data_IF_929282614956
#
_entry.id   IF_929282614956
#
_cell.length_a   1.000
_cell.length_b   1.000
_cell.length_c   1.000
_cell.angle_alpha   90.00
_cell.angle_beta   90.00
_cell.angle_gamma   90.00
#
_symmetry.space_group_name_H-M   'P 1'
#
loop_
_entity.id
_entity.type
_entity.pdbx_description
1 polymer ?
#
# COMPACT_ATOMS: atom_id res chain seq x y z
N UNK A 1 -14.47 12.71 -10.19
CA UNK A 1 -13.43 13.05 -9.72
C UNK A 1 -12.40 14.24 -10.23
N UNK A 2 -12.27 15.03 -10.15
CA UNK A 2 -11.28 15.99 -10.72
C UNK A 2 -10.25 15.37 -11.05
N UNK A 3 -9.60 15.63 -12.05
CA UNK A 3 -8.52 14.95 -12.96
C UNK A 3 -7.24 15.17 -11.71
N UNK A 4 -6.34 14.13 -11.48
CA UNK A 4 -5.04 13.72 -10.64
C UNK A 4 -4.07 15.13 -11.82
N UNK A 5 -3.49 15.42 -10.42
CA UNK A 5 -2.42 16.32 -10.95
C UNK A 5 -1.08 15.73 -12.27
N UNK A 6 -0.63 16.07 -12.69
CA UNK A 6 0.51 15.51 -13.58
C UNK A 6 1.38 14.96 -12.70
N UNK A 7 1.45 13.27 -13.10
CA UNK A 7 2.73 12.62 -12.02
C UNK A 7 3.56 12.70 -13.16
N UNK A 8 4.78 13.25 -13.05
CA UNK A 8 6.04 12.89 -13.96
C UNK A 8 6.23 11.44 -14.25
N UNK A 9 6.13 10.64 -13.56
CA UNK A 9 6.52 9.10 -13.97
C UNK A 9 5.49 8.49 -14.74
N UNK A 10 3.99 8.61 -14.15
CA UNK A 10 3.20 8.34 -15.01
C UNK A 10 2.74 8.60 -16.09
N UNK A 11 3.29 10.12 -16.46
CA UNK A 11 3.27 10.71 -17.80
C UNK A 11 4.75 9.83 -18.95
N UNK A 12 5.68 9.95 -18.20
CA UNK A 12 7.09 9.18 -18.52
C UNK A 12 6.55 7.86 -19.01
N UNK A 13 6.01 6.90 -18.31
CA UNK A 13 5.38 5.70 -18.66
C UNK A 13 4.51 5.43 -19.64
N UNK A 14 3.55 6.56 -19.92
CA UNK A 14 2.82 6.66 -21.07
C UNK A 14 3.40 6.90 -21.73
N UNK A 15 3.90 7.89 -22.72
CA UNK A 15 5.43 7.99 -23.69
C UNK A 15 5.69 6.73 -24.08
N UNK A 16 5.85 5.76 -23.43
CA UNK A 16 6.54 4.25 -23.56
C UNK A 16 5.14 3.20 -23.43
N UNK A 17 4.27 3.79 -23.42
CA UNK A 17 3.17 2.68 -23.10
C UNK A 17 3.03 1.81 -22.48
N UNK A 18 3.12 2.61 -20.87
CA UNK A 18 3.58 1.49 -19.90
C UNK A 18 2.73 2.15 -18.69
N UNK A 19 2.27 1.20 -18.22
CA UNK A 19 1.30 1.60 -16.75
C UNK A 19 2.60 1.93 -15.20
N UNK A 20 1.92 2.65 -14.51
CA UNK A 20 2.71 3.04 -13.52
C UNK A 20 1.57 2.89 -11.98
N UNK A 21 1.55 1.93 -11.39
CA UNK A 21 0.77 2.09 -9.77
C UNK A 21 1.57 2.63 -8.62
N UNK A 22 0.96 3.32 -8.05
CA UNK A 22 1.84 4.56 -6.72
C UNK A 22 0.97 3.52 -5.24
N UNK A 23 1.54 2.96 -4.27
CA UNK A 23 1.13 2.09 -3.37
C UNK A 23 1.65 2.13 -2.17
N UNK A 24 0.73 2.09 -0.98
CA UNK A 24 1.51 2.24 0.37
C UNK A 24 0.78 1.21 1.31
N UNK A 25 2.13 0.99 1.53
CA UNK A 25 1.36 -0.83 2.36
C UNK A 25 1.57 -0.79 3.72
N UNK A 26 0.81 0.13 4.52
CA UNK A 26 0.28 0.73 5.75
C UNK A 26 1.49 0.99 6.92
N UNK A 27 0.84 0.39 8.15
CA UNK A 27 1.72 1.39 9.29
C UNK A 27 1.70 3.13 9.29
N UNK A 28 0.66 3.69 9.15
CA UNK A 28 0.50 5.12 8.67
C UNK A 28 0.82 6.09 10.46
N UNK A 29 0.63 5.01 10.96
CA UNK A 29 1.05 5.94 12.52
C UNK A 29 2.00 4.99 13.83
N UNK A 30 2.10 6.18 14.61
CA UNK A 30 3.29 5.48 15.74
C UNK A 30 5.07 5.72 15.14
N UNK A 31 5.36 6.74 15.18
CA UNK A 31 6.94 6.91 14.74
C UNK A 31 6.73 8.34 14.40
N UNK A 32 6.07 9.69 14.35
CA UNK A 32 6.29 10.66 14.30
C UNK A 32 4.96 11.88 15.30
N UNK A 33 5.48 12.94 15.60
CA UNK A 33 4.67 13.97 16.14
C UNK A 33 3.39 14.09 15.04
N UNK A 34 3.65 14.39 13.58
CA UNK A 34 2.45 14.13 13.00
C UNK A 34 1.16 13.19 13.23
N UNK A 35 1.64 11.77 13.21
CA UNK A 35 0.39 10.92 13.51
C UNK A 35 0.38 10.92 15.09
N UNK A 36 1.26 11.47 15.89
CA UNK A 36 1.61 11.02 17.30
C UNK A 36 0.78 12.26 18.81
N UNK A 37 1.07 13.25 18.12
CA UNK A 37 0.92 14.03 18.88
C UNK A 37 -0.56 14.26 18.98
N UNK A 38 -1.19 14.55 18.07
CA UNK A 38 -2.98 14.35 19.14
C UNK A 38 -3.25 13.18 19.71
N UNK A 39 -2.35 11.92 20.20
CA UNK A 39 -2.98 11.24 20.95
C UNK A 39 -2.59 11.48 22.07
N UNK A 40 -1.60 12.37 22.87
CA UNK A 40 -1.50 13.16 23.82
C UNK A 40 -2.63 14.48 24.38
N UNK A 41 -3.28 14.82 22.97
CA UNK A 41 -4.44 15.63 23.02
C UNK A 41 -5.71 15.54 23.04
N UNK A 42 -5.39 14.64 22.21
CA UNK A 42 -7.27 14.06 21.63
C UNK A 42 -7.81 12.61 21.89
N UNK A 43 -6.50 11.68 22.41
CA UNK A 43 -6.59 10.16 22.28
C UNK A 43 -7.13 9.42 21.26
N UNK A 44 -6.10 9.98 19.87
CA UNK A 44 -6.60 9.46 18.60
C UNK A 44 -5.11 9.63 18.21
N UNK A 45 -4.14 8.47 17.37
CA UNK A 45 -3.75 8.23 16.25
C UNK A 45 -4.23 8.83 15.36
N UNK A 46 -3.14 9.49 14.32
CA UNK A 46 -3.91 9.91 13.13
C UNK A 46 -4.33 10.91 12.68
N UNK A 47 -4.91 11.43 13.77
CA UNK A 47 -5.96 12.77 13.66
C UNK A 47 -5.38 13.99 12.68
N UNK A 48 -4.23 14.43 12.59
CA UNK A 48 -3.44 15.15 11.47
C UNK A 48 -2.77 14.78 10.38
N UNK A 49 -2.66 13.15 10.28
CA UNK A 49 -1.60 12.67 9.21
C UNK A 49 -2.58 12.20 8.21
N UNK A 50 -3.67 11.66 8.34
CA UNK A 50 -4.66 11.12 7.75
C UNK A 50 -5.61 12.26 6.68
N UNK A 51 -5.70 13.49 6.92
CA UNK A 51 -6.15 13.96 6.16
C UNK A 51 -4.80 14.05 5.24
N UNK A 52 -3.55 14.15 5.70
CA UNK A 52 -2.83 14.49 4.65
C UNK A 52 -2.65 13.21 3.64
N UNK A 53 -2.21 12.00 4.26
CA UNK A 53 -2.56 10.68 3.51
C UNK A 53 -3.59 10.85 2.49
N UNK A 54 -4.57 11.63 2.74
CA UNK A 54 -5.64 11.09 1.67
C UNK A 54 -5.79 12.30 0.61
N UNK A 55 -4.65 13.02 1.20
CA UNK A 55 -4.29 13.84 -0.52
C UNK A 55 -2.73 12.81 -1.66
N UNK A 56 -2.81 12.22 -1.11
CA UNK A 56 -1.48 11.00 -2.11
C UNK A 56 -2.34 10.53 -2.84
N UNK A 57 -1.72 10.82 -4.28
CA UNK A 57 -2.06 9.89 -5.29
C UNK A 57 -2.48 8.43 -5.14
N UNK A 58 -2.22 7.64 -4.04
CA UNK A 58 -2.20 6.74 -4.17
C UNK A 58 -3.10 5.62 -5.11
N UNK A 59 -2.51 4.79 -5.59
CA UNK A 59 -3.87 4.02 -6.35
C UNK A 59 -4.30 2.81 -5.78
N UNK A 60 -3.85 2.28 -4.60
CA UNK A 60 -4.38 1.54 -3.38
C UNK A 60 -3.37 1.64 -2.50
N UNK A 61 -3.50 1.20 -1.23
CA UNK A 61 -3.17 1.21 -0.06
C UNK A 61 -4.01 0.40 1.29
N UNK A 62 -2.73 -0.47 2.41
CA UNK A 62 -3.24 -0.73 3.19
C UNK A 62 -3.10 -0.46 4.44
N UNK A 63 -3.72 -1.64 5.13
CA UNK A 63 -3.60 -1.52 7.18
C UNK A 63 -2.02 -1.82 6.93
N UNK A 64 -1.16 -1.16 8.19
CA UNK A 64 -0.27 -2.37 9.26
C UNK A 64 -0.72 -2.00 11.04
N UNK A 65 0.24 -3.08 11.49
CA UNK A 65 -0.32 -2.98 12.77
C UNK A 65 -0.22 -2.16 14.05
N UNK A 66 0.32 -1.35 13.13
CA UNK A 66 0.03 0.53 14.05
C UNK A 66 -0.95 0.89 14.09
N UNK A 67 -1.84 0.69 12.92
CA UNK A 67 -2.91 1.30 12.68
C UNK A 67 -4.11 0.48 13.89
N UNK A 68 -3.84 -0.50 13.96
CA UNK A 68 -4.78 -1.18 14.61
C UNK A 68 -4.56 -1.65 16.20
N UNK A 69 -4.07 -0.86 16.90
CA UNK A 69 -3.53 -0.88 18.44
C UNK A 69 -5.01 -0.14 19.30
N UNK A 70 -5.19 0.83 18.48
CA UNK A 70 -6.69 1.49 19.29
C UNK A 70 -7.43 1.79 18.96
N UNK A 71 -8.52 1.46 19.67
CA UNK A 71 -9.87 1.66 18.66
C UNK A 71 -10.67 2.83 18.47
N UNK A 72 -9.80 4.02 19.11
CA UNK A 72 -9.66 5.45 18.64
C UNK A 72 -9.30 5.51 17.22
N UNK A 73 -7.92 4.96 16.89
CA UNK A 73 -7.45 5.50 15.82
C UNK A 73 -8.18 4.35 14.46
N UNK A 74 -8.91 3.26 14.84
CA UNK A 74 -9.54 2.33 14.17
C UNK A 74 -11.17 3.54 13.54
N UNK A 75 -11.80 3.83 14.84
CA UNK A 75 -12.94 4.52 14.73
C UNK A 75 -12.70 5.78 13.93
N UNK A 76 -11.22 6.73 14.03
CA UNK A 76 -11.20 7.85 13.21
C UNK A 76 -11.30 7.12 11.62
N UNK A 77 -10.21 5.96 11.68
CA UNK A 77 -10.42 6.12 10.00
C UNK A 77 -11.51 5.37 9.24
N UNK A 78 -12.66 4.64 10.28
CA UNK A 78 -13.59 4.01 9.72
C UNK A 78 -14.71 5.67 9.63
N UNK A 79 -14.70 6.68 10.35
CA UNK A 79 -15.36 6.97 10.82
C UNK A 79 -15.47 8.64 10.22
N UNK A 80 -13.98 8.73 9.75
CA UNK A 80 -13.87 10.54 9.40
C UNK A 80 -14.17 10.59 7.83
N UNK A 81 -14.15 9.35 6.92
CA UNK A 81 -14.33 9.38 5.48
C UNK A 81 -12.75 8.90 4.84
N UNK A 82 -11.97 8.77 5.76
CA UNK A 82 -10.41 7.97 5.73
C UNK A 82 -10.56 6.61 4.22
N UNK A 83 -11.25 5.91 4.94
CA UNK A 83 -11.44 4.56 4.24
C UNK A 83 -12.28 4.84 3.24
N UNK A 84 -13.33 5.53 3.54
CA UNK A 84 -14.29 5.66 2.21
C UNK A 84 -13.97 6.31 1.42
N UNK A 85 -12.90 7.72 1.30
CA UNK A 85 -12.35 8.07 0.30
C UNK A 85 -11.50 8.02 -0.73
N UNK A 86 -11.53 6.50 -0.33
CA UNK A 86 -10.94 5.84 -1.28
C UNK A 86 -11.57 4.57 -2.01
N UNK A 87 -12.44 4.85 -2.26
CA UNK A 87 -14.08 4.19 -2.88
C UNK A 87 -13.34 2.85 -3.41
N UNK A 88 -13.07 2.30 -2.17
CA UNK A 88 -12.67 0.36 -2.15
C UNK A 88 -10.90 0.08 -2.76
N UNK A 89 -10.23 0.86 -2.39
CA UNK A 89 -8.81 0.97 -2.66
C UNK A 89 -7.82 1.17 -1.24
N UNK A 90 -8.52 1.09 -0.14
CA UNK A 90 -8.17 1.15 0.85
C UNK A 90 -8.23 -0.39 1.21
N UNK A 91 -7.92 -1.33 1.26
CA UNK A 91 -7.39 -2.82 0.73
C UNK A 91 -7.31 -3.42 2.18
N UNK A 92 -8.06 -4.49 3.10
CA UNK A 92 -8.29 -5.04 4.09
C UNK A 92 -8.62 -6.58 3.91
N UNK A 93 -8.08 -7.28 2.78
CA UNK A 93 -8.60 -8.95 2.86
C UNK A 93 -8.68 -9.61 3.88
N UNK A 94 -7.96 -9.23 5.00
CA UNK A 94 -8.53 -10.42 6.14
C UNK A 94 -8.32 -9.38 7.83
N UNK A 95 -8.54 -8.11 7.26
CA UNK A 95 -9.14 -7.21 8.63
C UNK A 95 -10.36 -6.90 8.66
N UNK A 96 -11.59 -7.10 9.50
CA UNK A 96 -12.70 -7.79 9.77
C UNK A 96 -12.58 -6.43 11.07
N UNK A 97 -14.45 -5.80 10.96
CA UNK A 97 -14.78 -5.22 12.29
C UNK A 97 -15.50 -5.98 12.56
N UNK A 98 -14.71 -6.12 14.41
CA UNK A 98 -15.42 -7.06 15.02
C UNK A 98 -16.90 -7.28 15.40
N UNK A 99 -17.68 -6.25 15.34
CA UNK A 99 -19.18 -6.17 15.42
C UNK A 99 -19.68 -7.29 14.43
N UNK A 100 -18.99 -6.60 12.81
CA UNK A 100 -20.10 -6.53 11.91
C UNK A 100 -19.65 -7.69 11.41
N UNK A 101 -18.49 -8.19 11.69
CA UNK A 101 -17.07 -9.31 10.66
C UNK A 101 -17.31 -9.18 8.92
N UNK A 102 -17.31 -7.75 8.72
CA UNK A 102 -17.45 -7.74 7.41
C UNK A 102 -15.69 -6.72 7.56
N UNK A 103 -15.05 -6.69 6.54
CA UNK A 103 -14.00 -6.19 6.35
C UNK A 103 -14.48 -3.98 6.89
N UNK A 104 -13.16 -3.61 7.12
CA UNK A 104 -12.89 -2.03 7.25
C UNK A 104 -13.15 -1.33 5.93
N UNK A 105 -12.58 -2.11 5.13
CA UNK A 105 -12.15 -1.63 3.51
C UNK A 105 -12.47 -2.30 2.85
N UNK A 106 -12.15 -1.84 1.57
CA UNK A 106 -12.41 -3.51 0.26
C UNK A 106 -11.63 -4.82 0.53
N UNK A 107 -11.91 -5.60 0.09
CA UNK A 107 -11.18 -6.98 0.20
C UNK A 107 -10.16 -7.13 -0.99
N UNK A 108 -10.40 -6.14 -2.10
CA UNK A 108 -9.53 -6.68 -3.02
C UNK A 108 -10.09 -5.33 -4.15
N UNK A 109 -8.89 -4.81 -4.86
CA UNK A 109 -9.69 -3.94 -6.38
C UNK A 109 -9.11 -4.53 -7.37
N UNK A 110 -9.47 -4.15 -8.90
CA UNK A 110 -9.17 -4.07 -10.42
C UNK A 110 -8.00 -2.77 -10.52
N UNK A 111 -7.35 -2.75 -10.49
CA UNK A 111 -6.54 -1.84 -10.71
C UNK A 111 -6.13 -1.39 -12.46
N UNK A 112 -6.93 -0.39 -13.29
CA UNK A 112 -6.09 -0.56 -14.88
C UNK A 112 -6.02 0.82 -14.88
N UNK A 113 -4.42 0.06 -16.05
CA UNK A 113 -3.49 0.85 -16.39
C UNK A 113 -4.06 2.13 -17.50
N UNK A 114 -4.02 3.61 -17.37
CA UNK A 114 -4.75 4.16 -18.43
C UNK A 114 -4.34 4.55 -19.77
N UNK A 115 -2.95 3.71 -19.83
CA UNK A 115 -1.73 3.66 -21.03
C UNK A 115 -1.89 2.18 -21.88
N UNK A 116 -2.26 1.63 -21.39
CA UNK A 116 -2.13 0.12 -22.07
C UNK A 116 -3.13 -1.00 -21.94
N UNK A 117 -4.00 -0.25 -21.05
CA UNK A 117 -5.16 -1.60 -20.18
C UNK A 117 -4.96 -2.49 -19.67
N UNK A 118 -3.77 -2.77 -19.45
CA UNK A 118 -3.31 -3.63 -18.01
C UNK A 118 -4.57 -3.42 -17.07
N UNK A 119 -4.62 -4.83 -16.28
CA UNK A 119 -5.43 -5.30 -15.44
C UNK A 119 -4.52 -5.74 -14.45
N UNK A 120 -4.63 -5.38 -13.04
CA UNK A 120 -3.65 -5.82 -11.83
C UNK A 120 -4.87 -5.72 -10.65
N UNK A 121 -5.14 -6.96 -10.63
CA UNK A 121 -5.95 -7.73 -9.14
C UNK A 121 -4.75 -7.38 -7.77
N UNK A 122 -5.26 -6.24 -7.17
CA UNK A 122 -4.57 -5.74 -6.40
C UNK A 122 -5.67 -6.66 -4.58
N UNK A 123 -4.68 -6.86 -3.56
CA UNK A 123 -4.91 -7.62 -2.27
C UNK A 123 -4.26 -6.34 -1.40
N UNK A 124 -5.20 -6.60 -0.17
CA UNK A 124 -4.59 -5.72 1.42
C UNK A 124 -4.48 -7.03 1.81
N UNK A 125 -3.13 -7.47 2.77
CA UNK A 125 -3.40 -8.40 3.79
C UNK A 125 -1.97 -8.09 4.75
N UNK A 126 -2.49 -8.33 6.26
CA UNK A 126 -1.91 -8.52 7.57
C UNK A 126 -1.41 -9.76 7.49
N UNK A 127 -0.03 -9.72 8.58
CA UNK A 127 0.17 -10.91 9.16
C UNK A 127 -1.12 -11.52 10.10
N UNK A 128 -0.80 -12.79 10.93
CA UNK A 128 -1.45 -13.03 12.10
C UNK A 128 -1.79 -12.04 13.19
N UNK A 129 -1.98 -10.43 13.25
CA UNK A 129 -1.95 -10.00 14.41
C UNK A 129 -3.04 -10.06 14.84
N UNK A 130 -2.57 -10.53 16.53
CA UNK A 130 -3.44 -11.43 17.78
C UNK A 130 -3.71 -10.01 18.88
N UNK A 131 -2.90 -8.86 18.87
CA UNK A 131 -3.01 -8.20 19.78
C UNK A 131 -3.08 -6.35 19.01
N UNK A 132 -4.48 -7.17 18.50
CA UNK A 132 -4.93 -5.41 17.97
C UNK A 132 -5.97 -4.99 18.95
N UNK A 133 -6.85 -4.28 18.45
CA UNK A 133 -7.64 -3.41 19.07
C UNK A 133 -9.30 -4.11 19.32
N UNK A 134 -9.83 -4.07 20.26
CA UNK A 134 -11.22 -4.07 20.26
C UNK A 134 -12.47 -4.61 19.10
N UNK A 135 -11.75 -3.55 18.57
CA UNK A 135 -13.13 -2.88 17.12
C UNK A 135 -12.34 -4.15 15.92
N UNK A 136 -11.68 -4.03 15.84
CA UNK A 136 -11.64 -5.37 14.92
C UNK A 136 -11.12 -6.60 15.09
N UNK A 137 -10.79 -7.51 13.88
CA UNK A 137 -10.36 -8.77 14.30
C UNK A 137 -9.67 -9.02 12.64
N UNK A 138 -7.94 -9.53 13.13
CA UNK A 138 -7.33 -9.85 11.83
C UNK A 138 -7.30 -11.23 11.83
N UNK A 139 -7.98 -12.30 10.74
CA UNK A 139 -7.86 -13.29 10.23
C UNK A 139 -6.61 -13.72 9.72
N UNK A 140 -6.15 -15.34 10.08
CA UNK A 140 -5.44 -15.80 9.66
C UNK A 140 -5.43 -16.17 7.77
N UNK A 141 -4.49 -15.78 7.57
CA UNK A 141 -3.89 -15.51 6.00
C UNK A 141 -4.01 -16.60 5.69
N UNK A 142 -3.98 -17.92 6.56
CA UNK A 142 -4.14 -19.52 5.87
C UNK A 142 -5.73 -19.60 5.77
N UNK A 143 -6.42 -19.28 6.65
CA UNK A 143 -7.88 -19.99 7.01
C UNK A 143 -8.39 -18.89 5.48
N UNK A 144 -7.90 -17.44 5.49
CA UNK A 144 -8.57 -16.58 4.59
C UNK A 144 -8.63 -16.59 3.13
N UNK A 145 -7.38 -17.44 2.60
CA UNK A 145 -7.16 -18.04 1.50
C UNK A 145 -8.12 -19.10 0.95
N UNK A 146 -8.66 -19.43 1.62
CA UNK A 146 -9.26 -20.63 1.66
C UNK A 146 -11.36 -20.20 1.91
N UNK A 147 -11.31 -19.04 1.83
CA UNK A 147 -12.87 -18.22 2.10
C UNK A 147 -13.40 -18.29 0.93
N UNK A 148 -14.64 -18.43 0.45
CA UNK A 148 -15.05 -18.36 -0.60
C UNK A 148 -14.80 -17.32 -1.33
N UNK A 149 -14.74 -16.21 -0.74
CA UNK A 149 -14.92 -15.07 -1.48
C UNK A 149 -13.41 -14.90 -2.61
N UNK A 150 -12.44 -15.26 -1.67
CA UNK A 150 -11.32 -15.23 -1.91
C UNK A 150 -10.63 -15.67 -3.04
N UNK A 151 -11.54 -17.06 -3.72
CA UNK A 151 -11.86 -18.04 -4.60
C UNK A 151 -12.27 -17.44 -6.00
N UNK A 152 -13.86 -17.05 -5.14
CA UNK A 152 -14.47 -16.52 -6.31
C UNK A 152 -13.92 -14.48 -6.98
N UNK A 153 -13.02 -14.41 -5.85
CA UNK A 153 -12.58 -12.63 -6.82
C UNK A 153 -10.90 -13.27 -7.93
N UNK A 154 -10.53 -14.40 -7.55
CA UNK A 154 -9.22 -15.04 -8.35
C UNK A 154 -10.39 -15.43 -9.61
N UNK A 155 -11.02 -15.97 -9.44
CA UNK A 155 -12.21 -17.01 -10.15
C UNK A 155 -13.03 -15.72 -11.25
N UNK A 156 -13.51 -14.65 -10.48
CA UNK A 156 -14.24 -14.02 -11.63
C UNK A 156 -13.14 -12.79 -12.06
N UNK A 157 -12.14 -12.99 -11.95
CA UNK A 157 -10.54 -12.34 -12.27
C UNK A 157 -9.68 -12.59 -13.19
N UNK A 158 -9.88 -13.75 -13.38
CA UNK A 158 -9.07 -15.10 -14.66
C UNK A 158 -8.46 -14.16 -15.34
N UNK A 159 -9.00 -13.08 -15.76
CA UNK A 159 -8.03 -12.33 -16.95
C UNK A 159 -7.42 -11.05 -16.60
N UNK A 160 -6.72 -11.27 -15.94
CA UNK A 160 -5.97 -9.96 -15.05
C UNK A 160 -4.88 -10.43 -15.56
N UNK A 161 -4.02 -9.60 -15.81
CA UNK A 161 -2.39 -9.72 -16.25
C UNK A 161 -1.47 -9.83 -15.02
N UNK A 162 -1.52 -9.13 -14.10
CA UNK A 162 -1.14 -9.14 -12.57
C UNK A 162 -1.82 -9.22 -11.27
N UNK A 163 -1.46 -9.84 -10.69
CA UNK A 163 -1.47 -9.82 -9.22
C UNK A 163 -0.81 -9.27 -8.36
N UNK A 164 -0.85 -7.79 -7.89
CA UNK A 164 -0.40 -7.18 -6.43
C UNK A 164 -0.68 -7.31 -5.18
N UNK A 165 0.04 -8.07 -3.90
CA UNK A 165 -0.52 -7.93 -2.70
C UNK A 165 -0.02 -7.25 -1.77
N UNK A 166 -0.79 -6.26 -1.53
CA UNK A 166 -0.36 -5.40 -0.71
C UNK A 166 -0.46 -6.12 1.21
N UNK A 167 0.98 -6.32 1.07
CA UNK A 167 1.50 -7.63 2.29
C UNK A 167 1.82 -6.81 3.77
N UNK A 168 1.42 -5.97 4.85
CA UNK A 168 1.93 -5.58 5.61
C UNK A 168 2.61 -6.54 6.47
N UNK A 169 4.24 -7.49 6.25
CA UNK A 169 4.76 -8.81 6.49
C UNK A 169 6.13 -8.51 6.19
N UNK A 170 6.82 -9.14 6.84
CA UNK A 170 8.43 -9.04 6.33
C UNK A 170 8.49 -9.97 4.87
N UNK A 171 9.14 -9.81 3.62
CA UNK A 171 9.25 -10.19 2.95
C UNK A 171 9.34 -11.76 2.31
N UNK A 172 10.03 -12.33 3.57
CA UNK A 172 10.35 -13.79 3.74
C UNK A 172 9.23 -14.54 5.08
N UNK A 173 8.14 -13.49 5.34
CA UNK A 173 7.36 -14.14 5.77
C UNK A 173 6.29 -15.52 5.45
N UNK A 174 6.28 -16.49 6.30
CA UNK A 174 5.61 -17.53 5.71
C UNK A 174 3.86 -17.47 5.20
N UNK A 175 3.25 -15.97 5.68
CA UNK A 175 1.84 -15.95 5.10
C UNK A 175 1.93 -15.67 4.16
N UNK A 176 3.00 -14.78 3.40
CA UNK A 176 3.26 -14.27 1.96
C UNK A 176 3.36 -15.84 1.06
N UNK A 177 4.27 -16.61 1.77
CA UNK A 177 4.57 -18.22 0.84
C UNK A 177 2.91 -18.44 0.96
N UNK A 178 2.20 -18.72 1.83
CA UNK A 178 0.82 -19.07 2.47
C UNK A 178 -0.32 -18.52 1.30
N UNK A 179 -0.32 -17.18 1.16
CA UNK A 179 -1.21 -16.23 0.30
C UNK A 179 -1.07 -16.93 -1.08
N UNK A 180 0.71 -17.21 -1.48
CA UNK A 180 1.18 -17.13 -2.55
C UNK A 180 0.65 -18.79 -3.23
N UNK A 181 0.68 -19.94 -2.58
CA UNK A 181 0.27 -21.07 -2.18
C UNK A 181 -1.26 -20.93 -2.59
N UNK A 182 -2.43 -20.14 -1.71
CA UNK A 182 -3.59 -19.90 -2.02
C UNK A 182 -4.23 -19.40 -3.24
N UNK A 183 -3.55 -18.73 -4.09
CA UNK A 183 -3.35 -17.98 -5.37
C UNK A 183 -3.14 -19.35 -6.60
N UNK A 184 -1.94 -19.73 -6.33
CA UNK A 184 -1.26 -21.10 -7.50
C UNK A 184 -1.88 -22.27 -6.89
N UNK A 185 -3.15 -22.87 -6.00
CA UNK A 185 -3.82 -23.83 -6.06
C UNK A 185 -5.24 -23.53 -6.75
N UNK A 186 -5.15 -22.32 -7.09
CA UNK A 186 -6.55 -23.06 -7.84
C UNK A 186 -6.12 -22.66 -9.51
N UNK A 187 -4.95 -23.05 -9.55
CA UNK A 187 -4.26 -23.35 -11.27
C UNK A 187 -4.78 -24.73 -12.00
N UNK A 188 -5.43 -25.52 -11.10
CA UNK A 188 -6.63 -26.56 -11.29
C UNK A 188 -7.93 -26.56 -11.66
N UNK A 189 -8.37 -25.06 -11.54
CA UNK A 189 -9.59 -24.54 -11.79
C UNK A 189 -9.53 -22.93 -12.80
N UNK A 190 -8.80 -22.86 -12.21
CA UNK A 190 -7.91 -21.17 -13.37
C UNK A 190 -7.07 -21.32 -13.73
N UNK A 191 -6.66 -21.95 -14.84
CA UNK A 191 -5.51 -22.30 -15.34
C UNK A 191 -4.35 -21.19 -15.28
N UNK A 192 -4.66 -19.70 -15.67
CA UNK A 192 -4.02 -18.72 -15.40
C UNK A 192 -3.31 -18.46 -14.06
N UNK A 193 -3.89 -19.00 -13.14
CA UNK A 193 -3.67 -18.88 -11.73
C UNK A 193 -1.86 -19.33 -11.50
N UNK A 194 -2.02 -20.69 -12.17
CA UNK A 194 -0.98 -21.21 -12.50
C UNK A 194 0.92 -20.05 -12.83
N UNK A 195 0.72 -19.44 -13.41
CA UNK A 195 1.50 -18.45 -14.07
C UNK A 195 1.34 -16.67 -14.00
N UNK A 196 -0.03 -16.37 -13.93
CA UNK A 196 0.06 -15.02 -13.39
C UNK A 196 0.83 -14.21 -12.83
N UNK A 197 1.64 -12.84 -13.31
CA UNK A 197 2.57 -12.73 -12.28
C UNK A 197 2.09 -12.27 -10.70
N UNK A 198 3.05 -12.35 -10.12
CA UNK A 198 2.61 -12.01 -8.64
C UNK A 198 3.40 -11.46 -7.72
N UNK A 199 3.23 -9.84 -7.54
CA UNK A 199 3.94 -9.06 -6.87
C UNK A 199 3.66 -9.00 -5.34
N UNK A 200 4.34 -9.19 -4.71
CA UNK A 200 4.26 -8.53 -2.85
C UNK A 200 5.09 -7.89 -2.57
N UNK A 201 4.56 -6.57 -2.22
CA UNK A 201 4.78 -5.29 -2.00
C UNK A 201 5.06 -5.34 -0.02
N UNK A 202 5.94 -5.64 0.41
CA UNK A 202 6.15 -5.86 1.71
C UNK A 202 6.43 -4.78 2.92
N UNK A 203 6.71 -4.98 3.70
CA UNK A 203 6.82 -4.28 5.06
C UNK A 203 7.18 -4.51 6.28
N UNK A 204 7.07 -3.93 7.41
CA UNK A 204 6.93 -4.16 8.93
C UNK A 204 7.88 -4.45 9.10
N UNK A 205 9.16 -5.69 8.48
CA UNK A 205 10.51 -5.52 9.22
C UNK A 205 11.49 -4.44 9.07
N UNK A 206 11.19 -3.13 8.41
CA UNK A 206 11.81 -2.26 8.19
C UNK A 206 13.08 -2.64 7.50
N UNK A 207 13.10 -3.38 6.82
CA UNK A 207 13.90 -3.43 5.38
C UNK A 207 14.35 -3.20 4.15
N UNK A 208 15.07 -3.00 3.24
CA UNK A 208 15.33 -2.86 1.98
C UNK A 208 15.46 -4.24 1.49
N UNK A 209 14.75 -5.28 1.01
CA UNK A 209 15.40 -6.35 0.68
C UNK A 209 14.14 -7.10 -0.40
N UNK A 210 14.58 -7.58 -1.27
CA UNK A 210 13.66 -8.73 -2.08
C UNK A 210 14.06 -10.01 -1.81
N UNK A 211 13.23 -10.73 -2.50
CA UNK A 211 13.18 -12.28 -2.28
C UNK A 211 12.19 -12.81 -3.77
N UNK A 212 12.76 -14.01 -4.45
CA UNK A 212 12.29 -14.72 -5.40
C UNK A 212 11.27 -16.16 -4.38
N UNK A 213 9.74 -15.98 -5.10
CA UNK A 213 9.23 -16.89 -4.48
C UNK A 213 8.76 -17.87 -5.73
N UNK A 214 8.19 -17.65 -6.61
CA UNK A 214 8.58 -18.84 -7.72
C UNK A 214 8.91 -18.18 -8.73
N UNK A 215 8.89 -18.80 -10.32
CA UNK A 215 9.67 -18.53 -11.47
C UNK A 215 8.31 -16.96 -11.65
N UNK A 216 7.18 -16.77 -11.62
CA UNK A 216 6.45 -15.56 -11.92
C UNK A 216 5.94 -14.70 -10.36
N UNK A 217 6.59 -14.99 -9.28
CA UNK A 217 6.74 -14.15 -8.43
C UNK A 217 8.07 -13.97 -7.65
N UNK A 218 7.50 -12.67 -6.54
CA UNK A 218 8.38 -11.84 -6.14
C UNK A 218 7.80 -11.40 -4.93
N UNK A 219 9.20 -10.83 -3.84
CA UNK A 219 8.15 -10.41 -2.65
C UNK A 219 9.26 -9.05 -2.52
N UNK A 220 9.15 -7.99 -2.38
CA UNK A 220 10.19 -6.56 -2.35
C UNK A 220 9.05 -6.01 -1.12
N UNK A 221 10.57 -5.49 -0.13
CA UNK A 221 10.47 -4.34 0.71
C UNK A 221 10.92 -3.24 1.21
N UNK A 222 10.39 -2.48 1.23
CA UNK A 222 10.76 -0.57 0.34
C UNK A 222 11.26 -0.08 2.08
N UNK A 223 12.16 -0.35 2.87
CA UNK A 223 12.80 0.56 4.03
C UNK A 223 11.63 1.08 5.53
N UNK A 224 11.77 1.87 5.61
CA UNK A 224 10.68 2.65 6.88
C UNK A 224 10.82 4.54 6.40
N UNK A 225 10.09 5.22 7.42
CA UNK A 225 9.96 6.12 7.99
C UNK A 225 10.12 6.94 6.86
N UNK A 226 9.83 6.97 5.10
CA UNK A 226 9.88 7.79 4.11
C UNK A 226 11.35 8.02 4.15
N UNK A 227 12.22 6.57 4.51
CA UNK A 227 13.82 6.70 3.41
C UNK A 227 13.96 6.46 2.35
N UNK A 228 12.83 5.85 1.65
CA UNK A 228 12.81 4.74 0.03
C UNK A 228 11.53 5.12 -0.02
N UNK A 229 11.90 5.33 -1.31
CA UNK A 229 10.47 5.15 -2.62
C UNK A 229 11.41 3.80 -3.14
N UNK A 230 10.12 3.01 -2.87
CA UNK A 230 10.70 1.29 -3.81
C UNK A 230 9.80 1.65 -5.10
N UNK A 231 10.86 0.98 -5.99
CA UNK A 231 10.18 1.21 -7.69
C UNK A 231 10.50 -0.49 -8.32
N UNK A 232 9.39 -1.03 -8.20
CA UNK A 232 9.44 -2.31 -9.35
C UNK A 232 9.25 -2.43 -10.73
N UNK A 233 9.97 -2.86 -11.84
CA UNK A 233 9.29 -3.35 -12.98
C UNK A 233 8.99 -5.01 -13.03
N UNK A 234 8.18 -5.11 -13.86
CA UNK A 234 7.92 -6.60 -14.77
C UNK A 234 7.39 -6.34 -15.91
N UNK A 235 7.59 -7.18 -17.03
CA UNK A 235 6.39 -7.60 -17.81
C UNK A 235 4.77 -8.55 -17.27
N UNK A 236 3.69 -8.30 -17.79
CA UNK A 236 3.04 -9.17 -17.70
C UNK A 236 2.23 -10.11 -18.69
N UNK A 237 3.54 -10.30 -19.46
CA UNK A 237 2.97 -11.58 -20.23
C UNK A 237 4.15 -12.00 -20.41
N UNK A 238 4.89 -12.77 -19.27
CA UNK A 238 6.23 -13.41 -19.15
C UNK A 238 6.37 -15.13 -20.07
N UNK A 239 6.86 -15.18 -21.03
CA UNK A 239 6.65 -17.02 -21.68
C UNK A 239 7.00 -18.15 -20.67
N UNK A 240 8.06 -17.94 -20.22
CA UNK A 240 8.64 -19.07 -19.12
C UNK A 240 8.72 -18.37 -17.71
N UNK A 241 9.14 -17.27 -17.51
CA UNK A 241 9.68 -16.28 -16.45
C UNK A 241 9.37 -14.65 -16.42
N UNK A 242 8.96 -14.35 -15.43
CA UNK A 242 8.62 -13.35 -15.00
C UNK A 242 9.74 -12.69 -14.30
N UNK A 243 10.41 -11.72 -15.24
CA UNK A 243 11.60 -10.75 -14.68
C UNK A 243 11.29 -9.71 -13.70
N UNK A 244 11.60 -9.83 -12.48
CA UNK A 244 11.65 -8.22 -12.04
C UNK A 244 12.37 -7.55 -11.45
N UNK A 245 12.86 -6.16 -11.59
CA UNK A 245 13.77 -5.33 -11.35
C UNK A 245 13.60 -4.56 -10.33
N UNK A 246 14.37 -4.34 -9.17
CA UNK A 246 13.88 -3.39 -8.09
C UNK A 246 14.98 -2.52 -7.74
N UNK A 247 14.47 -0.95 -7.89
CA UNK A 247 15.41 -0.13 -7.21
C UNK A 247 14.61 0.37 -5.84
N UNK A 248 15.52 0.82 -5.05
CA UNK A 248 15.09 1.40 -3.89
C UNK A 248 16.05 3.17 -3.82
N UNK A 249 14.82 4.10 -4.15
CA UNK A 249 15.18 5.38 -4.31
C UNK A 249 15.24 6.20 -3.11
N UNK A 250 16.37 6.74 -2.92
CA UNK A 250 16.23 7.58 -1.52
C UNK A 250 15.50 8.84 -1.31
N UNK A 251 14.45 8.73 -0.12
CA UNK A 251 13.16 9.72 -0.44
C UNK A 251 13.51 10.92 -0.09
N UNK A 252 14.49 11.54 -0.90
CA UNK A 252 15.01 13.00 -0.53
C UNK A 252 14.64 14.12 -2.22
N UNK A 253 14.18 15.17 -1.67
CA UNK A 253 13.87 16.18 -3.26
C UNK A 253 14.75 15.54 -4.67
N UNK A 254 16.66 16.11 -4.12
CA UNK A 254 17.19 15.65 -5.50
C UNK A 254 17.56 14.62 -5.82
N UNK A 255 17.56 13.91 -4.98
CA UNK A 255 17.85 12.15 -5.73
C UNK A 255 15.89 11.76 -6.44
N UNK A 256 15.07 12.30 -6.14
CA UNK A 256 13.46 12.00 -6.50
C UNK A 256 13.41 13.08 -7.92
N UNK A 257 14.09 14.29 -7.65
CA UNK A 257 14.34 14.81 -9.15
C UNK A 257 15.05 14.05 -10.11
N UNK A 258 16.19 13.52 -10.04
CA UNK A 258 16.94 13.07 -10.84
C UNK A 258 16.11 11.67 -11.34
N UNK A 259 15.56 11.12 -10.23
CA UNK A 259 15.05 9.69 -10.55
C UNK A 259 13.34 10.01 -11.78
N UNK A 260 13.20 11.15 -11.29
CA UNK A 260 12.15 11.49 -12.32
C UNK A 260 12.53 11.53 -14.01
N UNK A 261 13.64 12.19 -14.26
CA UNK A 261 14.22 12.79 -15.33
C UNK A 261 13.16 14.60 -15.87
N UNK A 262 12.99 15.03 -14.68
CA UNK A 262 12.23 16.14 -14.58
C UNK A 262 13.12 17.85 -14.63
N UNK A 263 13.13 18.21 -14.91
CA UNK A 263 13.92 19.48 -14.71
C UNK A 263 13.65 19.88 -13.42
N UNK A 264 14.94 20.69 -13.08
CA UNK A 264 14.43 20.97 -11.19
C UNK A 264 13.25 22.18 -10.99
N UNK A 265 13.08 22.99 -12.15
CA UNK A 265 12.26 24.22 -12.34
C UNK A 265 11.09 23.36 -12.45
N UNK A 266 10.84 22.49 -12.65
CA UNK A 266 9.38 21.53 -12.88
C UNK A 266 9.00 20.65 -12.18
N UNK A 267 9.81 20.38 -10.75
CA UNK A 267 9.62 19.16 -10.44
C UNK A 267 8.39 19.38 -9.32
N UNK A 268 8.77 21.01 -8.58
CA UNK A 268 7.42 21.34 -7.60
C UNK A 268 6.50 21.09 -8.05
N UNK A 269 5.17 20.16 -8.38
CA UNK A 269 3.46 20.21 -8.31
C UNK A 269 2.53 21.22 -7.71
N UNK A 270 1.87 22.22 -8.18
CA UNK A 270 0.56 22.65 -7.26
C UNK A 270 0.46 21.79 -5.85
N UNK A 271 -0.42 20.69 -6.31
CA UNK A 271 -0.67 19.78 -5.23
C UNK A 271 0.53 19.67 -4.29
N UNK A 272 1.59 18.97 -4.63
CA UNK A 272 3.11 18.58 -4.21
C UNK A 272 3.21 20.08 -2.55
N UNK A 273 3.45 21.12 -3.51
CA UNK A 273 3.69 22.37 -2.74
C UNK A 273 1.93 22.90 -1.34
N UNK A 274 0.93 22.35 -2.10
CA UNK A 274 0.28 22.62 -1.49
C UNK A 274 0.01 21.67 -0.28
N UNK A 275 0.11 20.27 -0.35
CA UNK A 275 0.51 19.73 0.83
C UNK A 275 1.52 20.02 1.64
N UNK A 276 3.22 20.67 1.16
CA UNK A 276 3.98 20.95 1.91
C UNK A 276 3.44 22.04 2.70
N UNK A 277 2.67 22.62 2.39
CA UNK A 277 1.93 24.35 3.22
C UNK A 277 1.28 23.27 4.49
N UNK A 278 0.80 22.41 4.34
CA UNK A 278 -0.94 22.05 5.01
C UNK A 278 0.27 21.29 6.32
N UNK A 279 2.08 20.30 5.81
CA UNK A 279 2.34 19.92 6.80
C UNK A 279 2.73 20.89 7.48
N UNK A 280 3.99 22.10 7.23
CA UNK A 280 3.92 23.02 7.54
C UNK A 280 2.76 23.54 8.78
N UNK A 281 1.87 24.06 8.24
CA UNK A 281 1.07 24.51 9.30
C UNK A 281 0.74 23.52 10.56
N UNK A 282 0.29 22.06 9.77
CA UNK A 282 0.19 21.39 10.89
C UNK A 282 1.34 21.47 12.10
N UNK A 283 2.86 21.22 11.64
CA UNK A 283 3.86 21.29 12.45
C UNK A 283 3.60 22.41 13.20
N UNK A 284 3.36 23.63 12.41
CA UNK A 284 2.73 24.50 13.73
C UNK A 284 2.19 24.59 14.65
N UNK A 285 0.73 24.35 14.36
CA UNK A 285 -0.11 24.25 15.19
C UNK A 285 -0.05 23.01 16.33
N UNK A 286 0.28 21.51 15.82
CA UNK A 286 1.22 20.76 16.78
C UNK A 286 2.19 21.23 17.80
N UNK A 287 2.63 22.41 17.62
CA UNK A 287 3.95 23.12 17.92
C UNK A 287 5.09 21.78 18.11
N UNK A 288 5.32 20.96 17.02
CA UNK A 288 6.32 19.81 16.94
C UNK A 288 7.59 20.08 16.20
N UNK A 289 8.18 21.62 16.53
CA UNK A 289 8.97 22.31 16.46
C UNK A 289 9.68 23.06 17.21
N UNK A 290 8.65 23.02 18.83
CA UNK A 290 9.21 23.90 19.76
C UNK A 290 10.81 23.29 20.54
N UNK A 291 11.51 24.20 20.58
CA UNK A 291 12.61 23.90 21.22
C UNK A 291 12.92 23.32 22.78
N UNK A 292 12.67 22.22 23.14
CA UNK A 292 12.71 21.74 24.71
C UNK A 292 14.42 21.67 24.97
N UNK A 293 15.58 21.65 24.33
CA UNK A 293 16.57 21.62 24.89
C UNK A 293 17.24 21.64 23.58
N UNK A 294 18.69 21.30 24.31
CA UNK A 294 19.78 21.17 22.95
C UNK A 294 20.54 19.73 23.76
N UNK A 295 20.65 18.73 22.75
CA UNK A 295 21.36 17.48 23.08
C UNK A 295 21.97 17.43 23.55
#
# INVERSE_FOLDING_TARGET
>A
MTPLPPNPQKDAAAAEGKDVFFLNNGDHTEGSGLSDASMYTSGVHGLDLFPLISLMPFDALTVGNHDLYDDSTVALMEGSGFIDGWGGRYLTSNTVNSTTGVEIGGRYTVLVGPNSGVKVLALGFLYHQTDNCGSVVVKDPADVVREDWFVSALAGNADVDAIVVLSHMDKDDENVDIILEGIRGLSGSVPEMGSVPVQFITGHTHYRGWTWKDDHASSFEAGHYLDTLGWITFDTYPDEKTWFNFEYVDANRDVLADFTGVAPSDFDTELGKSITEMIDQTVADLELAEVLGCP
#
